data_IF_398659675381
#
_entry.id   IF_398659675381
#
_cell.length_a   1.000
_cell.length_b   1.000
_cell.length_c   1.000
_cell.angle_alpha   90.00
_cell.angle_beta   90.00
_cell.angle_gamma   90.00
#
_symmetry.space_group_name_H-M   'P 1'
#
loop_
_entity.id
_entity.type
_entity.pdbx_description
1 polymer ?
#
# COMPACT_ATOMS: atom_id res chain seq x y z
N UNK A 1 2.51 24.63 -1.55
CA UNK A 1 3.14 25.45 -2.41
C UNK A 1 2.44 26.92 -2.64
N UNK A 2 3.29 28.13 -2.73
CA UNK A 2 3.28 29.71 -2.33
C UNK A 2 2.25 29.81 -3.48
N UNK A 3 0.98 30.35 -3.23
CA UNK A 3 0.06 31.12 -3.46
C UNK A 3 0.24 32.87 -4.20
N UNK A 4 1.42 33.35 -3.83
CA UNK A 4 2.01 34.54 -4.63
C UNK A 4 3.51 34.35 -4.84
N UNK A 5 3.91 35.20 -6.61
CA UNK A 5 5.10 35.15 -7.23
C UNK A 5 6.20 35.43 -6.27
N UNK A 6 7.35 35.91 -6.58
CA UNK A 6 7.86 36.48 -5.08
C UNK A 6 8.10 38.10 -4.94
N UNK A 7 7.87 38.67 -6.06
CA UNK A 7 7.40 39.85 -6.41
C UNK A 7 6.04 40.36 -5.85
N UNK A 8 5.38 39.54 -6.56
CA UNK A 8 4.25 40.08 -5.08
C UNK A 8 4.14 39.72 -3.80
N UNK A 9 4.88 38.50 -3.38
CA UNK A 9 5.18 38.71 -1.78
C UNK A 9 5.97 40.18 -1.52
N UNK A 10 7.22 40.55 -2.02
CA UNK A 10 7.98 41.51 -1.93
C UNK A 10 6.70 43.01 -1.96
N UNK A 11 6.16 43.22 -3.05
CA UNK A 11 5.45 44.20 -2.77
C UNK A 11 3.85 44.11 -1.75
N UNK A 12 4.12 42.99 -1.14
CA UNK A 12 2.92 42.77 0.17
C UNK A 12 3.65 43.43 1.46
N UNK A 13 4.92 42.76 1.63
CA UNK A 13 5.42 43.28 2.97
C UNK A 13 6.40 45.19 2.37
N UNK A 14 6.32 45.38 1.66
CA UNK A 14 6.44 46.76 1.53
C UNK A 14 5.71 47.79 2.11
N UNK A 15 3.93 46.94 1.44
CA UNK A 15 2.64 47.63 1.99
C UNK A 15 2.30 47.41 3.47
N UNK A 16 3.07 46.44 3.71
CA UNK A 16 2.80 45.90 5.07
C UNK A 16 3.78 46.53 6.49
N UNK A 17 4.55 47.25 5.49
CA UNK A 17 5.49 48.04 6.29
C UNK A 17 5.37 49.47 6.28
N UNK A 18 4.55 50.15 5.41
CA UNK A 18 4.18 51.20 4.98
C UNK A 18 2.78 51.59 6.26
N UNK A 19 2.19 50.72 6.60
CA UNK A 19 0.98 51.00 7.83
C UNK A 19 1.33 50.64 8.46
N UNK A 20 2.82 50.58 9.07
CA UNK A 20 3.46 50.26 10.31
C UNK A 20 3.03 48.73 11.10
N UNK A 21 2.90 47.57 10.28
CA UNK A 21 2.86 46.12 10.49
C UNK A 21 1.02 46.09 10.90
N UNK A 22 0.11 46.93 10.84
CA UNK A 22 -1.07 46.98 10.89
C UNK A 22 -1.61 46.08 9.27
N UNK A 23 -2.43 44.65 9.12
CA UNK A 23 -2.49 43.56 8.84
C UNK A 23 -3.84 43.97 7.88
N UNK A 24 -4.63 44.69 8.57
CA UNK A 24 -6.46 45.09 8.37
C UNK A 24 -6.02 46.39 7.08
N UNK A 25 -5.01 47.23 7.52
CA UNK A 25 -4.86 48.39 6.41
C UNK A 25 -4.32 47.99 5.54
N UNK A 26 -3.15 46.92 5.63
CA UNK A 26 -2.07 46.25 4.82
C UNK A 26 -3.29 45.40 3.06
N UNK A 27 -4.37 44.94 3.98
CA UNK A 27 -4.74 44.26 3.14
C UNK A 27 -5.89 45.52 2.13
N UNK A 28 -6.37 46.37 2.89
CA UNK A 28 -7.16 47.47 2.53
C UNK A 28 -6.12 48.24 1.41
N UNK A 29 -4.91 48.83 1.23
CA UNK A 29 -3.95 49.73 0.87
C UNK A 29 -3.18 48.13 0.04
N UNK A 30 -2.82 47.59 -0.15
CA UNK A 30 -2.87 46.23 -1.22
C UNK A 30 -3.76 45.86 -2.05
N UNK A 31 -4.98 45.99 -1.75
CA UNK A 31 -6.32 46.07 -2.71
C UNK A 31 -5.91 47.36 -3.95
N UNK A 32 -5.85 48.27 -2.89
CA UNK A 32 -6.02 49.85 -3.56
C UNK A 32 -4.81 49.61 -4.64
N UNK A 33 -3.52 49.41 -4.54
CA UNK A 33 -2.91 50.05 -5.34
C UNK A 33 -2.24 48.58 -6.38
N UNK A 34 -2.86 47.14 -6.31
CA UNK A 34 -2.77 46.42 -7.24
C UNK A 34 -4.38 45.46 -6.85
N UNK A 35 -5.44 45.82 -7.78
CA UNK A 35 -6.38 45.67 -8.07
C UNK A 35 -6.91 44.22 -8.98
N UNK A 36 -5.32 44.62 -9.54
CA UNK A 36 -5.66 43.61 -10.67
C UNK A 36 -5.03 41.63 -10.06
N UNK A 37 -4.72 42.13 -9.12
CA UNK A 37 -3.66 41.12 -8.30
C UNK A 37 -4.72 40.18 -7.30
N UNK A 38 -4.14 38.76 -7.24
CA UNK A 38 -4.78 38.44 -6.50
C UNK A 38 -4.66 38.57 -4.64
N UNK A 39 -5.95 38.95 -4.48
CA UNK A 39 -5.81 38.89 -3.05
C UNK A 39 -5.49 38.84 -1.64
N UNK A 40 -4.42 38.97 -1.23
CA UNK A 40 -4.12 38.09 0.34
C UNK A 40 -4.87 38.26 1.44
N UNK A 41 -5.11 37.51 2.05
CA UNK A 41 -5.56 37.46 3.27
C UNK A 41 -5.10 38.29 4.07
N UNK A 42 -5.50 38.96 5.40
CA UNK A 42 -4.49 40.23 6.23
C UNK A 42 -3.71 39.55 6.84
N UNK A 43 -4.28 37.75 7.55
CA UNK A 43 -3.01 36.97 8.18
C UNK A 43 -1.78 37.08 7.61
N UNK A 44 -1.82 36.63 6.16
CA UNK A 44 -1.07 36.28 5.27
C UNK A 44 0.53 37.47 5.38
N UNK A 45 0.42 38.58 5.25
CA UNK A 45 1.56 39.58 5.67
C UNK A 45 2.10 39.41 6.83
N UNK A 46 1.96 39.05 8.23
CA UNK A 46 2.55 38.78 9.26
C UNK A 46 3.41 37.74 9.23
N UNK A 47 2.43 36.09 8.70
CA UNK A 47 3.09 35.10 8.17
C UNK A 47 4.30 35.40 7.25
N UNK A 48 3.77 35.86 5.85
CA UNK A 48 5.11 36.03 5.00
C UNK A 48 6.67 37.00 5.97
N UNK A 49 6.23 37.95 6.40
CA UNK A 49 7.67 38.65 7.56
C UNK A 49 8.15 37.54 7.63
N UNK A 50 7.25 36.47 9.07
CA UNK A 50 7.99 35.73 9.91
C UNK A 50 8.72 34.69 9.05
N UNK A 51 7.80 33.89 8.04
CA UNK A 51 8.63 33.04 6.96
C UNK A 51 9.95 33.39 6.02
N UNK A 52 9.99 34.81 6.36
CA UNK A 52 11.04 35.48 5.50
C UNK A 52 12.29 35.92 6.45
N UNK A 53 12.04 35.68 7.49
CA UNK A 53 13.10 35.94 8.52
C UNK A 53 13.54 34.61 8.99
N UNK A 54 12.87 33.99 9.19
CA UNK A 54 13.32 32.27 9.43
C UNK A 54 14.00 31.74 8.40
N UNK A 55 15.25 31.76 8.64
CA UNK A 55 16.41 31.40 7.78
C UNK A 55 15.91 30.27 7.29
N UNK A 56 15.45 29.81 5.68
CA UNK A 56 15.27 27.98 5.03
C UNK A 56 16.89 27.58 5.74
N UNK A 57 16.79 27.40 7.30
CA UNK A 57 17.37 26.13 7.65
C UNK A 57 16.89 24.67 6.05
N UNK A 58 18.14 25.11 4.89
CA UNK A 58 18.09 23.42 4.31
C UNK A 58 18.62 22.85 5.41
N UNK A 59 17.93 21.93 5.97
CA UNK A 59 18.42 20.59 6.14
C UNK A 59 19.16 20.05 5.34
N UNK A 60 20.53 20.12 5.76
CA UNK A 60 21.17 19.08 4.97
C UNK A 60 20.50 17.66 5.14
N UNK A 61 20.43 16.75 4.07
CA UNK A 61 19.71 15.36 4.41
C UNK A 61 20.77 14.85 5.48
N UNK A 62 20.20 14.23 6.49
CA UNK A 62 20.53 14.04 7.68
C UNK A 62 21.82 12.93 6.97
N UNK A 63 23.17 12.90 7.25
CA UNK A 63 23.50 11.70 6.49
C UNK A 63 23.45 10.40 7.55
N UNK A 64 23.26 9.60 6.53
CA UNK A 64 22.82 7.89 6.88
C UNK A 64 23.94 7.23 7.21
N UNK A 65 24.19 7.68 8.36
CA UNK A 65 25.58 6.87 9.32
C UNK A 65 25.16 5.76 9.87
N UNK A 66 25.62 4.50 8.70
CA UNK A 66 25.59 3.43 9.59
C UNK A 66 26.76 2.89 8.91
N UNK A 67 27.12 1.89 10.19
CA UNK A 67 28.33 1.01 10.24
C UNK A 67 28.58 0.09 9.09
N UNK A 68 30.15 0.30 8.75
CA UNK A 68 30.55 -0.72 7.81
C UNK A 68 30.09 -1.99 8.27
N UNK A 69 29.80 -2.53 9.01
CA UNK A 69 29.66 -3.97 9.49
C UNK A 69 28.26 -4.41 9.35
N UNK A 70 27.14 -3.28 9.52
CA UNK A 70 26.16 -3.38 9.07
C UNK A 70 25.43 -3.46 7.74
N UNK A 71 26.43 -2.50 7.44
CA UNK A 71 26.44 -2.63 6.21
C UNK A 71 26.52 -3.97 5.15
N UNK A 72 28.06 -4.54 5.11
CA UNK A 72 28.00 -5.89 5.17
C UNK A 72 27.34 -7.18 5.37
N UNK A 73 26.84 -6.88 6.41
CA UNK A 73 25.96 -7.81 7.18
C UNK A 73 24.39 -8.21 6.67
N UNK A 74 24.13 -6.95 6.15
CA UNK A 74 23.03 -6.67 5.93
C UNK A 74 23.26 -7.29 4.02
N UNK A 75 23.88 -6.66 3.22
CA UNK A 75 24.40 -7.23 2.13
C UNK A 75 24.18 -9.03 2.36
N UNK A 76 24.90 -9.31 3.06
CA UNK A 76 25.70 -11.46 3.20
C UNK A 76 24.11 -11.82 3.15
N UNK A 77 23.25 -11.18 4.04
CA UNK A 77 22.06 -11.77 4.15
C UNK A 77 20.88 -11.93 3.23
N UNK A 78 20.88 -10.78 2.38
CA UNK A 78 20.34 -10.78 0.95
C UNK A 78 21.23 -11.61 -0.39
N UNK A 79 22.69 -12.19 -0.07
CA UNK A 79 22.99 -12.70 -1.29
C UNK A 79 23.42 -14.23 -0.70
N UNK A 80 22.72 -14.40 0.34
CA UNK A 80 22.76 -15.78 1.07
C UNK A 80 20.98 -16.11 0.79
N UNK A 81 20.06 -15.06 0.76
CA UNK A 81 18.76 -15.58 0.94
C UNK A 81 17.88 -14.15 -0.15
N UNK A 82 17.82 -13.84 -0.93
CA UNK A 82 16.83 -12.57 -1.23
C UNK A 82 15.61 -12.48 -1.24
N UNK A 83 14.90 -13.79 -0.87
CA UNK A 83 13.43 -13.28 0.01
C UNK A 83 13.92 -13.22 1.60
N UNK A 84 14.68 -12.79 1.79
CA UNK A 84 14.39 -12.47 3.54
C UNK A 84 13.73 -11.17 3.26
N UNK A 85 12.76 -11.20 4.70
CA UNK A 85 12.85 -9.84 4.87
C UNK A 85 13.42 -8.95 5.70
N UNK A 86 13.08 -7.76 5.02
CA UNK A 86 13.60 -6.20 5.81
C UNK A 86 13.66 -6.69 7.63
N UNK A 87 12.23 -6.94 8.03
CA UNK A 87 12.57 -7.10 9.39
C UNK A 87 13.23 -8.36 10.01
N UNK A 88 13.13 -9.34 9.15
CA UNK A 88 14.28 -10.43 9.73
C UNK A 88 15.65 -10.05 9.61
N UNK A 89 15.98 -9.31 8.52
CA UNK A 89 17.51 -8.74 8.63
C UNK A 89 17.68 -7.83 9.70
N UNK A 90 17.04 -7.01 9.78
CA UNK A 90 16.99 -6.22 11.08
C UNK A 90 17.36 -6.49 12.45
N UNK A 91 16.21 -7.70 12.54
CA UNK A 91 15.99 -7.97 13.99
C UNK A 91 17.88 -9.60 13.62
N UNK A 92 17.84 -10.07 12.90
CA UNK A 92 19.35 -10.85 13.23
C UNK A 92 20.54 -10.09 13.10
N UNK A 93 20.59 -8.38 12.53
CA UNK A 93 21.65 -7.71 12.46
C UNK A 93 21.91 -6.68 13.83
N UNK A 94 20.23 -6.49 14.91
CA UNK A 94 20.34 -5.60 15.59
C UNK A 94 20.27 -4.50 15.48
N UNK A 95 19.65 -4.17 14.32
CA UNK A 95 19.71 -2.18 13.95
C UNK A 95 18.03 -1.97 13.04
N UNK A 96 17.65 -1.02 13.13
CA UNK A 96 16.11 -0.53 12.41
C UNK A 96 16.11 -0.89 10.81
N UNK A 97 14.70 -1.25 11.11
CA UNK A 97 14.32 -1.87 9.80
C UNK A 97 14.41 -0.27 8.50
N UNK A 98 14.21 1.09 8.94
CA UNK A 98 14.46 1.53 8.24
C UNK A 98 16.02 1.31 7.99
N UNK A 99 16.76 1.37 8.87
CA UNK A 99 18.44 1.12 8.53
C UNK A 99 18.50 -0.01 7.41
N UNK A 100 18.02 -0.96 7.23
CA UNK A 100 18.21 -2.23 6.85
C UNK A 100 17.84 -1.66 5.17
N UNK A 101 16.54 -1.02 5.53
CA UNK A 101 15.60 -0.38 4.11
C UNK A 101 16.61 0.70 3.81
N UNK A 102 17.35 1.73 3.82
CA UNK A 102 18.40 2.38 3.53
C UNK A 102 19.67 1.82 2.95
N UNK A 103 20.35 1.19 3.70
CA UNK A 103 21.63 0.32 3.28
C UNK A 103 20.98 -0.34 1.75
N UNK A 104 19.63 -1.20 1.50
CA UNK A 104 19.24 -1.42 0.36
C UNK A 104 18.83 -0.92 -0.94
N UNK A 105 18.52 0.41 -0.48
CA UNK A 105 18.51 1.45 -1.41
C UNK A 105 19.86 1.91 -1.70
N UNK A 106 20.75 2.19 -0.87
CA UNK A 106 21.80 2.77 -1.84
C UNK A 106 22.75 1.41 -2.42
N UNK A 107 22.45 0.39 -1.91
CA UNK A 107 23.48 -0.71 -3.16
C UNK A 107 22.21 -1.29 -4.12
N UNK A 108 21.19 0.01 -4.34
CA UNK A 108 20.13 -0.08 -5.67
C UNK A 108 19.45 -1.70 -5.42
N UNK A 109 19.52 -2.34 -4.52
CA UNK A 109 18.62 -3.73 -4.10
C UNK A 109 16.84 -2.85 -4.47
N UNK A 110 15.99 -3.83 -4.98
CA UNK A 110 14.98 -3.37 -5.15
C UNK A 110 13.75 -4.44 -4.93
N UNK A 111 13.04 -4.52 -4.42
CA UNK A 111 12.13 -5.51 -4.07
C UNK A 111 10.76 -5.80 -5.46
N UNK A 112 11.16 -7.45 -6.11
CA UNK A 112 10.21 -8.24 -6.79
C UNK A 112 9.00 -8.47 -6.60
N UNK A 113 7.93 -8.61 -6.88
CA UNK A 113 6.98 -9.35 -6.41
C UNK A 113 6.87 -11.15 -7.44
N UNK A 114 6.82 -11.51 -6.82
CA UNK A 114 5.76 -13.22 -8.13
C UNK A 114 5.19 -12.68 -8.71
N UNK A 115 5.35 -12.92 -10.09
CA UNK A 115 4.03 -12.71 -11.12
C UNK A 115 3.65 -14.29 -10.55
N UNK A 116 1.98 -14.66 -10.27
CA UNK A 116 1.37 -15.26 -10.70
C UNK A 116 0.19 -14.90 -11.62
N UNK A 117 0.47 -15.09 -13.15
CA UNK A 117 -0.32 -15.47 -13.79
C UNK A 117 -1.44 -16.49 -13.54
N UNK A 118 -2.57 -16.47 -13.36
CA UNK A 118 -4.15 -17.23 -13.90
C UNK A 118 -4.16 -17.36 -15.42
N UNK A 119 -3.92 -18.35 -16.02
CA UNK A 119 -4.23 -18.64 -17.61
C UNK A 119 -5.52 -18.13 -17.58
N UNK A 120 -6.06 -17.03 -18.30
CA UNK A 120 -6.93 -16.41 -18.19
C UNK A 120 -7.10 -16.19 -19.94
N UNK A 121 -8.35 -17.03 -20.34
CA UNK A 121 -8.42 -17.51 -22.13
C UNK A 121 -9.35 -15.78 -22.27
N UNK A 122 -9.01 -15.94 -23.48
CA UNK A 122 -9.31 -14.46 -24.17
C UNK A 122 -11.02 -14.13 -24.19
N UNK A 123 -11.38 -15.88 -24.35
CA UNK A 123 -13.09 -15.56 -23.92
C UNK A 123 -13.63 -15.34 -22.44
N UNK A 124 -13.13 -15.77 -21.36
CA UNK A 124 -13.42 -15.37 -19.90
C UNK A 124 -12.98 -13.68 -19.77
N UNK A 125 -12.41 -12.64 -20.79
CA UNK A 125 -12.76 -11.15 -20.50
C UNK A 125 -14.15 -11.19 -21.05
N UNK A 126 -14.41 -11.40 -22.14
CA UNK A 126 -15.81 -11.64 -22.18
C UNK A 126 -16.91 -11.98 -21.55
N UNK A 127 -16.59 -13.23 -21.07
CA UNK A 127 -17.74 -13.66 -19.64
C UNK A 127 -17.78 -13.08 -18.80
N UNK A 128 -16.90 -12.42 -17.83
CA UNK A 128 -16.94 -11.76 -16.92
C UNK A 128 -17.37 -10.59 -17.24
N UNK A 129 -17.23 -9.67 -18.55
CA UNK A 129 -17.53 -8.51 -18.97
C UNK A 129 -19.44 -8.49 -18.71
N UNK A 130 -19.90 -9.64 -19.70
CA UNK A 130 -20.98 -9.60 -19.47
C UNK A 130 -21.64 -10.14 -17.95
N UNK A 131 -20.87 -11.06 -17.20
CA UNK A 131 -21.68 -11.32 -16.36
C UNK A 131 -21.50 -9.73 -14.91
N UNK A 132 -20.71 -9.05 -15.02
CA UNK A 132 -20.69 -7.59 -14.63
C UNK A 132 -21.78 -6.85 -14.83
N UNK A 133 -21.66 -6.80 -16.17
CA UNK A 133 -23.04 -6.11 -17.06
C UNK A 133 -24.67 -6.38 -16.42
N UNK A 134 -24.51 -7.39 -16.90
CA UNK A 134 -26.04 -8.57 -16.39
C UNK A 134 -25.78 -8.29 -14.33
N UNK A 135 -24.87 -8.15 -13.77
CA UNK A 135 -24.87 -8.39 -12.29
C UNK A 135 -25.39 -7.36 -12.00
N UNK A 136 -24.69 -5.56 -12.70
CA UNK A 136 -24.92 -4.16 -12.38
C UNK A 136 -26.42 -3.97 -12.51
N UNK A 137 -27.15 -4.84 -13.43
CA UNK A 137 -28.67 -4.66 -13.62
C UNK A 137 -29.74 -5.40 -12.23
N UNK A 138 -29.22 -6.20 -12.02
CA UNK A 138 -29.74 -7.26 -10.97
C UNK A 138 -29.17 -6.51 -9.29
N UNK A 139 -28.86 -5.18 -9.43
CA UNK A 139 -28.31 -4.28 -8.35
C UNK A 139 -29.67 -4.03 -7.54
N UNK A 140 -29.95 -4.67 -6.63
CA UNK A 140 -31.07 -4.31 -5.72
C UNK A 140 -30.81 -3.50 -4.09
N UNK A 141 -30.68 -2.78 -3.64
CA UNK A 141 -30.44 -2.24 -2.18
C UNK A 141 -29.97 -3.30 -1.03
N UNK A 142 -29.73 -3.67 -0.66
CA UNK A 142 -28.54 -5.27 0.23
C UNK A 142 -28.83 -6.20 -0.39
N UNK A 143 -28.74 -6.19 -2.06
CA UNK A 143 -28.63 -7.30 -2.59
C UNK A 143 -27.81 -8.26 -2.00
N UNK A 144 -25.99 -7.89 -1.54
CA UNK A 144 -25.23 -8.57 -1.36
C UNK A 144 -25.32 -9.13 0.31
N UNK A 145 -26.48 -8.94 0.95
CA UNK A 145 -26.94 -9.21 2.37
C UNK A 145 -27.76 -10.64 2.01
N UNK A 146 -28.29 -11.14 0.81
CA UNK A 146 -28.73 -11.96 0.54
C UNK A 146 -27.87 -13.30 -0.72
N UNK A 147 -26.35 -12.90 -0.90
CA UNK A 147 -25.61 -13.75 -1.56
C UNK A 147 -25.02 -14.19 -0.80
N UNK A 148 -25.22 -15.61 -0.41
CA UNK A 148 -23.63 -16.49 0.21
C UNK A 148 -22.82 -16.55 -0.75
N UNK A 149 -21.55 -16.01 -0.69
CA UNK A 149 -20.24 -16.27 -1.46
C UNK A 149 -19.55 -17.28 -0.96
N UNK A 150 -18.60 -18.33 -1.52
CA UNK A 150 -18.36 -19.81 -0.42
C UNK A 150 -17.22 -19.55 -1.83
N UNK A 151 -15.98 -20.71 -1.06
CA UNK A 151 -14.74 -20.74 -1.94
C UNK A 151 -14.06 -21.56 -1.11
N UNK A 152 -13.41 -22.72 -1.75
CA UNK A 152 -12.70 -23.91 -1.18
C UNK A 152 -11.16 -23.14 -1.40
N UNK A 153 -10.92 -23.29 0.08
CA UNK A 153 -8.85 -23.00 0.24
C UNK A 153 -8.76 -24.51 0.79
N UNK A 154 -7.30 -24.63 0.05
CA UNK A 154 -6.02 -25.84 0.91
C UNK A 154 -5.11 -25.29 1.26
N UNK A 155 -5.13 -26.22 2.63
CA UNK A 155 -4.19 -25.70 3.42
C UNK A 155 -3.15 -26.98 3.63
N UNK A 156 -2.15 -26.30 3.32
CA UNK A 156 -0.53 -27.37 3.47
C UNK A 156 0.38 -27.33 4.32
N UNK A 157 1.19 -28.13 4.98
CA UNK A 157 2.23 -27.87 5.91
C UNK A 157 3.30 -26.84 5.20
N UNK A 158 3.64 -26.60 3.97
CA UNK A 158 4.27 -25.32 3.70
C UNK A 158 3.46 -24.22 3.66
N UNK A 159 2.97 -23.93 4.24
CA UNK A 159 2.10 -22.32 4.35
C UNK A 159 1.85 -22.29 3.16
N UNK A 160 0.56 -20.85 3.89
CA UNK A 160 0.29 -20.09 2.37
C UNK A 160 1.52 -19.27 1.97
N UNK A 161 1.29 -19.58 0.70
CA UNK A 161 2.19 -18.09 -0.04
C UNK A 161 1.45 -17.16 0.15
N UNK A 162 1.52 -16.35 0.88
CA UNK A 162 1.57 -14.74 0.69
C UNK A 162 1.97 -14.02 -0.27
N UNK A 163 1.78 -13.50 -1.34
CA UNK A 163 1.96 -13.09 -2.25
C UNK A 163 2.82 -11.50 -2.03
N UNK A 164 1.87 -10.84 -0.93
CA UNK A 164 2.38 -9.79 -0.46
C UNK A 164 3.53 -9.09 0.44
N UNK A 165 3.99 -10.66 0.54
CA UNK A 165 4.56 -10.46 1.70
C UNK A 165 6.46 -11.59 1.53
N UNK A 166 5.69 -12.12 0.14
CA UNK A 166 6.34 -12.62 -0.92
C UNK A 166 7.34 -11.30 -1.76
N UNK A 167 8.61 -11.26 -1.01
CA UNK A 167 9.50 -10.11 -1.99
C UNK A 167 10.49 -10.64 -2.70
N UNK A 168 11.28 -10.59 -3.61
CA UNK A 168 12.64 -10.96 -4.15
C UNK A 168 13.72 -9.70 -4.26
N UNK A 169 14.86 -9.18 -3.71
CA UNK A 169 15.70 -8.38 -3.65
C UNK A 169 16.58 -8.92 -4.60
N UNK A 170 16.36 -7.97 -5.39
CA UNK A 170 17.49 -7.72 -6.45
C UNK A 170 17.99 -6.27 -7.33
N UNK A 171 18.69 -6.30 -7.72
CA UNK A 171 19.61 -5.31 -8.54
C UNK A 171 18.52 -5.02 -9.74
N UNK A 172 18.65 -5.81 -10.81
CA UNK A 172 17.66 -6.07 -12.03
C UNK A 172 16.45 -6.89 -12.02
N UNK A 173 15.46 -7.09 -12.83
CA UNK A 173 14.19 -7.79 -12.07
C UNK A 173 14.38 -9.06 -12.80
N UNK A 174 14.50 -9.94 -12.00
CA UNK A 174 15.10 -11.51 -12.31
C UNK A 174 13.54 -12.07 -12.76
N UNK A 175 13.01 -11.57 -13.06
CA UNK A 175 11.42 -12.41 -14.23
C UNK A 175 10.81 -13.27 -13.18
N UNK A 176 11.22 -13.35 -12.34
CA UNK A 176 10.28 -14.96 -11.47
C UNK A 176 9.40 -15.43 -11.30
N UNK A 177 9.36 -16.69 -11.92
CA UNK A 177 8.41 -17.09 -11.96
C UNK A 177 8.80 -18.08 -10.61
N UNK A 178 7.26 -18.82 -10.05
CA UNK A 178 7.55 -19.71 -8.74
C UNK A 178 6.49 -21.00 -9.46
N UNK A 179 7.43 -22.33 -9.64
CA UNK A 179 6.48 -23.07 -9.94
C UNK A 179 5.33 -24.13 -9.19
N UNK A 180 4.28 -24.24 -9.42
CA UNK A 180 3.44 -24.51 -8.43
C UNK A 180 4.11 -26.06 -7.48
N UNK A 181 4.11 -25.85 -5.93
CA UNK A 181 4.82 -26.84 -5.43
C UNK A 181 4.37 -28.41 -5.75
N UNK A 182 5.25 -29.44 -6.49
CA UNK A 182 5.34 -30.95 -6.31
C UNK A 182 4.66 -31.73 -5.14
N UNK A 183 3.83 -32.60 -5.62
CA UNK A 183 3.67 -33.72 -4.51
C UNK A 183 3.41 -33.15 -2.58
N UNK A 184 1.97 -32.17 -2.12
CA UNK A 184 1.91 -32.18 -0.98
C UNK A 184 1.80 -33.87 0.17
N UNK A 185 2.30 -33.65 1.21
CA UNK A 185 2.63 -35.04 1.72
C UNK A 185 1.35 -34.67 2.21
N UNK A 186 0.89 -33.80 3.14
CA UNK A 186 -0.81 -33.40 3.60
C UNK A 186 -1.00 -32.49 3.44
N UNK A 187 -2.34 -32.11 3.18
CA UNK A 187 -3.08 -30.66 3.07
C UNK A 187 -4.78 -30.87 3.32
N UNK A 188 -5.19 -30.27 3.64
CA UNK A 188 -6.76 -30.30 4.10
C UNK A 188 -7.47 -29.18 3.66
N UNK A 189 -8.24 -29.47 2.86
CA UNK A 189 -9.39 -28.48 2.28
C UNK A 189 -10.17 -28.17 2.84
N UNK A 190 -10.73 -26.91 3.27
CA UNK A 190 -11.81 -26.53 3.99
C UNK A 190 -12.73 -25.27 2.73
N UNK A 191 -13.88 -26.07 3.03
CA UNK A 191 -15.27 -24.93 2.35
C UNK A 191 -15.62 -24.32 3.73
N UNK A 192 -15.53 -22.83 2.67
CA UNK A 192 -16.25 -21.72 3.80
C UNK A 192 -17.33 -20.83 2.91
N UNK A 193 -18.44 -20.46 3.80
CA UNK A 193 -18.91 -19.36 3.12
C UNK A 193 -19.72 -18.33 3.88
N UNK A 194 -19.96 -17.23 3.22
CA UNK A 194 -20.26 -15.59 3.78
C UNK A 194 -21.47 -15.38 3.35
N UNK A 195 -22.29 -14.52 4.20
CA UNK A 195 -23.59 -14.42 3.79
C UNK A 195 -23.86 -13.15 4.60
N UNK A 196 -23.83 -11.93 4.07
CA UNK A 196 -24.52 -10.65 4.85
C UNK A 196 -22.88 -10.60 5.69
N UNK A 197 -22.97 -10.87 7.35
CA UNK A 197 -22.06 -10.53 7.87
C UNK A 197 -21.97 -11.76 8.92
N UNK A 198 -22.29 -13.06 8.25
CA UNK A 198 -22.31 -14.38 8.73
C UNK A 198 -21.27 -14.70 8.27
N UNK A 199 -20.90 -16.11 9.15
CA UNK A 199 -20.21 -17.01 8.39
C UNK A 199 -20.60 -18.32 8.35
N UNK A 200 -20.22 -19.06 7.41
CA UNK A 200 -21.32 -20.49 7.54
C UNK A 200 -19.98 -21.93 7.27
N UNK A 201 -20.26 -22.49 8.02
CA UNK A 201 -18.80 -23.58 8.11
C UNK A 201 -17.90 -22.99 9.10
N UNK A 202 -16.24 -23.04 8.79
CA UNK A 202 -15.69 -23.68 8.00
C UNK A 202 -15.88 -25.62 7.82
N UNK A 203 -16.25 -26.48 6.63
CA UNK A 203 -15.81 -27.75 6.67
C UNK A 203 -14.63 -28.40 5.93
N UNK A 204 -14.29 -28.88 6.95
CA UNK A 204 -13.13 -29.39 6.52
C UNK A 204 -12.80 -30.58 5.25
N UNK A 205 -11.72 -31.20 4.90
CA UNK A 205 -12.16 -32.78 4.10
C UNK A 205 -10.68 -32.99 3.94
N UNK A 206 -10.71 -34.08 4.21
CA UNK A 206 -9.56 -34.50 4.71
C UNK A 206 -8.48 -34.84 3.49
N UNK A 207 -9.16 -35.23 2.17
CA UNK A 207 -8.95 -35.44 0.48
C UNK A 207 -9.10 -35.00 -0.41
N UNK A 208 -8.27 -34.37 -1.28
CA UNK A 208 -8.54 -33.82 -2.52
C UNK A 208 -10.22 -33.61 -3.15
N UNK A 209 -10.54 -32.69 -2.93
CA UNK A 209 -12.14 -31.90 -3.14
C UNK A 209 -12.19 -33.26 -4.65
N UNK A 210 -13.20 -34.08 -4.64
CA UNK A 210 -13.21 -35.02 -6.06
C UNK A 210 -15.02 -34.06 -6.17
N UNK A 211 -15.00 -34.61 -7.37
CA UNK A 211 -16.62 -33.61 -7.72
C UNK A 211 -17.65 -34.15 -7.59
N UNK A 212 -18.04 -35.27 -6.87
CA UNK A 212 -18.67 -36.09 -6.12
C UNK A 212 -18.66 -35.63 -4.49
N UNK A 213 -17.80 -35.38 -3.76
CA UNK A 213 -17.57 -34.29 -2.74
C UNK A 213 -18.48 -33.37 -2.76
N UNK A 214 -18.67 -32.46 -3.78
CA UNK A 214 -19.08 -31.07 -4.18
C UNK A 214 -20.16 -30.76 -4.31
N UNK A 215 -20.99 -32.43 -4.89
CA UNK A 215 -22.30 -32.44 -4.97
C UNK A 215 -22.91 -32.84 -4.04
N UNK A 216 -22.45 -33.43 -2.55
CA UNK A 216 -22.86 -33.85 -1.53
C UNK A 216 -23.60 -32.94 -0.97
N UNK A 217 -25.03 -32.77 -0.35
CA UNK A 217 -25.83 -32.14 0.12
C UNK A 217 -24.77 -31.25 1.27
N UNK A 218 -24.38 -30.36 1.53
CA UNK A 218 -23.93 -29.51 2.52
C UNK A 218 -24.99 -30.02 4.09
N UNK A 219 -24.97 -30.12 5.03
CA UNK A 219 -25.37 -30.58 6.11
C UNK A 219 -24.93 -29.40 7.18
N UNK A 220 -25.90 -28.30 6.77
CA UNK A 220 -25.68 -27.28 7.56
C UNK A 220 -26.26 -27.19 9.04
N UNK A 221 -26.34 -28.37 9.40
CA UNK A 221 -27.18 -28.60 10.57
C UNK A 221 -26.29 -28.39 11.87
N UNK A 222 -24.77 -29.61 10.80
CA UNK A 222 -23.89 -29.52 11.88
C UNK A 222 -23.03 -28.27 12.13
N UNK A 223 -22.97 -27.40 11.06
CA UNK A 223 -22.40 -26.23 11.30
C UNK A 223 -22.40 -25.12 12.22
N UNK A 224 -23.48 -25.50 13.31
CA UNK A 224 -23.71 -24.60 14.23
C UNK A 224 -23.36 -25.31 15.43
N UNK A 225 -22.55 -25.99 15.60
CA UNK A 225 -21.66 -26.15 17.39
C UNK A 225 -20.56 -25.31 17.00
N UNK A 226 -19.72 -23.66 17.68
CA UNK A 226 -18.80 -23.74 18.20
C UNK A 226 -19.00 -22.29 18.44
#
# INVERSE_FOLDING_TARGET
>A
MPLFTREHQIDMLLVYGEVRKNRREAKALYGQRYPDRAQPHDKYFPWLERHLKTERIEEEPNEFIVSEEAEINTLACIEVDPTTSVRQIAANIGIGWESVRNILKKHKFKPFKYQVHHHLYEADHQRRLEFCNWFMVQQRPNLSRFILFSDESRFTNLGMFNKNNSRYWARENPHLFRQGAFQERFGVNVWMGVIGTRIVGPIFFENPLTADQRMSPIDLNEASLN
#
